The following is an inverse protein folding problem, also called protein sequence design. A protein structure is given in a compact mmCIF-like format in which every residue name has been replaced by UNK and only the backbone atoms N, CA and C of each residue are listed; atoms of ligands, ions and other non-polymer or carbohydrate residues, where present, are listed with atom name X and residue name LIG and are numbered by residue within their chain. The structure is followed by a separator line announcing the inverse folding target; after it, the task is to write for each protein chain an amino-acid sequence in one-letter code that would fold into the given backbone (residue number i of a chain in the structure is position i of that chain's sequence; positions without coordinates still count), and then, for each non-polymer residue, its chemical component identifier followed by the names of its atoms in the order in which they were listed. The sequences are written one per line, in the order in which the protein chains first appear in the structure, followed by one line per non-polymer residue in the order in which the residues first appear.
data_IF_566209115199
#
_entry.id   IF_566209115199
#
_cell.length_a   1.000
_cell.length_b   1.000
_cell.length_c   1.000
_cell.angle_alpha   90.00
_cell.angle_beta   90.00
_cell.angle_gamma   90.00
#
_symmetry.space_group_name_H-M   'P 1'
#
loop_
_entity.id
_entity.type
_entity.pdbx_description
1 polymer ?
#
# COMPACT_ATOMS: atom_id res chain seq x y z
N UNK A 1 23.71 -33.02 -12.11
CA UNK A 1 23.81 -32.19 -10.93
C UNK A 1 23.68 -30.54 -11.52
N UNK A 2 22.61 -29.67 -11.06
CA UNK A 2 20.64 -30.28 -10.57
C UNK A 2 19.74 -30.18 -11.76
N UNK A 3 19.50 -30.62 -12.15
CA UNK A 3 18.43 -31.28 -12.10
C UNK A 3 17.16 -30.64 -10.22
N UNK A 4 16.03 -30.07 -10.70
CA UNK A 4 15.44 -29.26 -9.30
C UNK A 4 16.01 -27.57 -9.84
N UNK A 5 15.30 -26.80 -10.62
CA UNK A 5 13.59 -26.51 -10.32
C UNK A 5 12.95 -26.31 -11.27
N UNK A 6 12.43 -27.41 -12.12
CA UNK A 6 11.27 -26.77 -13.32
C UNK A 6 10.30 -27.46 -12.92
N UNK A 7 9.63 -28.39 -11.89
CA UNK A 7 8.44 -28.20 -11.48
C UNK A 7 8.16 -27.67 -10.60
N UNK A 8 8.41 -26.50 -9.89
CA UNK A 8 7.78 -26.23 -8.69
C UNK A 8 8.29 -24.52 -8.39
N UNK A 9 8.41 -23.89 -9.55
CA UNK A 9 8.15 -22.51 -10.05
C UNK A 9 7.13 -21.78 -10.82
N UNK A 10 6.48 -23.05 -11.56
CA UNK A 10 5.14 -22.47 -12.06
C UNK A 10 4.10 -23.09 -11.47
N UNK A 11 4.23 -23.78 -10.18
CA UNK A 11 3.20 -23.79 -9.39
C UNK A 11 3.37 -23.16 -8.08
N UNK A 12 4.86 -22.98 -7.74
CA UNK A 12 4.95 -21.86 -6.90
C UNK A 12 4.40 -20.54 -6.53
N UNK A 13 4.39 -20.15 -8.27
CA UNK A 13 4.10 -18.72 -7.95
C UNK A 13 2.60 -18.64 -8.38
N UNK A 14 2.07 -19.95 -9.02
CA UNK A 14 0.89 -19.72 -9.21
C UNK A 14 0.17 -19.94 -7.46
N UNK A 15 0.91 -20.54 -6.85
CA UNK A 15 0.68 -20.67 -5.19
C UNK A 15 -0.06 -19.49 -4.87
N UNK A 16 1.40 -18.21 -4.78
CA UNK A 16 1.25 -17.35 -3.67
C UNK A 16 0.34 -16.21 -4.19
N UNK A 17 -0.58 -16.29 -5.45
CA UNK A 17 -1.78 -15.90 -5.70
C UNK A 17 -2.95 -16.80 -5.26
N UNK A 18 -2.43 -17.84 -4.53
CA UNK A 18 -4.26 -18.13 -4.01
C UNK A 18 -4.36 -19.97 -3.92
N UNK A 19 -3.62 -20.69 -3.93
CA UNK A 19 -3.98 -22.18 -3.57
C UNK A 19 -3.21 -22.51 -1.82
N UNK A 20 -3.86 -22.12 -1.15
CA UNK A 20 -3.99 -23.71 0.38
C UNK A 20 -5.39 -23.49 -0.07
N UNK A 21 -6.15 -24.20 -0.41
CA UNK A 21 -7.35 -24.56 0.13
C UNK A 21 -6.90 -25.68 1.57
N UNK A 22 -7.40 -25.10 2.89
CA UNK A 22 -6.98 -26.27 4.30
C UNK A 22 -8.23 -26.68 3.84
N UNK A 23 -7.81 -28.15 3.69
CA UNK A 23 -9.15 -29.53 3.63
C UNK A 23 -9.64 -29.46 5.03
N UNK A 24 -10.12 -28.59 5.45
CA UNK A 24 -11.07 -28.81 7.15
C UNK A 24 -11.94 -27.72 6.99
N UNK A 25 -12.19 -27.01 6.15
CA UNK A 25 -13.48 -26.35 6.04
C UNK A 25 -14.34 -25.56 4.92
N UNK A 26 -14.51 -26.81 4.05
CA UNK A 26 -15.74 -26.82 3.18
C UNK A 26 -16.33 -28.00 2.70
N UNK A 27 -16.73 -28.82 3.55
CA UNK A 27 -18.13 -29.73 3.30
C UNK A 27 -19.15 -29.20 2.43
N UNK A 28 -19.25 -28.77 1.17
CA UNK A 28 -19.99 -28.70 0.10
C UNK A 28 -19.95 -28.87 -0.97
N UNK A 29 -20.98 -29.88 -1.67
CA UNK A 29 -20.86 -30.20 -2.79
C UNK A 29 -21.06 -29.28 -4.01
N UNK A 30 -20.44 -30.19 -5.11
CA UNK A 30 -20.35 -29.38 -6.90
C UNK A 30 -21.50 -29.90 -7.30
N UNK A 31 -21.91 -28.81 -7.95
CA UNK A 31 -23.01 -28.37 -9.45
C UNK A 31 -23.00 -27.06 -9.69
N UNK A 32 -22.81 -26.54 -10.79
CA UNK A 32 -22.72 -27.32 -12.29
C UNK A 32 -22.60 -26.05 -13.10
N UNK A 33 -21.73 -26.58 -14.61
CA UNK A 33 -22.16 -26.11 -15.77
C UNK A 33 -21.53 -24.73 -16.05
N UNK A 34 -20.44 -24.37 -16.37
CA UNK A 34 -20.60 -22.49 -17.19
C UNK A 34 -20.18 -23.25 -19.15
N UNK A 35 -21.05 -22.80 -19.52
CA UNK A 35 -21.61 -22.74 -21.28
C UNK A 35 -20.28 -22.03 -22.00
N UNK A 36 -20.11 -21.95 -23.11
CA UNK A 36 -19.05 -21.46 -24.23
C UNK A 36 -18.83 -20.35 -24.09
N UNK A 37 -18.25 -19.36 -23.73
CA UNK A 37 -17.74 -18.55 -24.30
C UNK A 37 -16.80 -18.27 -25.40
N UNK A 38 -17.11 -17.42 -26.53
CA UNK A 38 -16.69 -17.46 -27.55
C UNK A 38 -14.96 -16.72 -28.25
N UNK A 39 -14.96 -17.71 -29.73
CA UNK A 39 -13.97 -17.70 -30.08
C UNK A 39 -13.46 -16.93 -31.39
N UNK A 40 -13.60 -15.48 -30.80
CA UNK A 40 -12.88 -14.40 -31.70
C UNK A 40 -11.12 -13.99 -31.37
N UNK A 41 -10.59 -14.57 -30.41
CA UNK A 41 -9.46 -14.39 -29.30
C UNK A 41 -8.34 -14.31 -30.33
N UNK A 42 -7.97 -15.10 -31.23
CA UNK A 42 -6.58 -16.08 -31.57
C UNK A 42 -6.14 -15.31 -32.58
N UNK A 43 -7.13 -14.25 -33.40
CA UNK A 43 -6.34 -13.89 -34.65
C UNK A 43 -4.71 -12.67 -34.56
N UNK A 44 -4.53 -11.88 -34.02
CA UNK A 44 -3.33 -11.42 -33.89
C UNK A 44 -2.31 -12.61 -33.23
N UNK A 45 -2.62 -13.43 -32.27
CA UNK A 45 -1.18 -14.51 -32.20
C UNK A 45 -1.27 -15.38 -33.39
N UNK A 46 -2.24 -16.10 -34.20
CA UNK A 46 -2.00 -16.47 -35.27
C UNK A 46 -1.52 -16.34 -36.25
N UNK A 47 -1.65 -14.50 -36.55
CA UNK A 47 -0.83 -13.83 -37.25
C UNK A 47 0.59 -13.48 -37.01
N UNK A 48 0.76 -13.33 -36.19
CA UNK A 48 2.40 -13.30 -35.88
C UNK A 48 3.58 -14.77 -36.02
N UNK A 49 2.64 -15.60 -35.75
CA UNK A 49 2.90 -16.82 -35.76
C UNK A 49 3.57 -17.41 -36.87
N UNK A 50 2.27 -16.73 -37.90
CA UNK A 50 2.22 -17.30 -38.95
C UNK A 50 3.57 -16.93 -39.85
N UNK A 51 3.64 -15.43 -39.89
CA UNK A 51 4.87 -14.90 -40.17
C UNK A 51 6.08 -14.95 -40.13
N UNK A 52 6.17 -15.23 -38.84
CA UNK A 52 7.52 -15.95 -38.27
C UNK A 52 7.71 -17.09 -38.81
N UNK A 53 6.86 -17.91 -39.18
CA UNK A 53 7.13 -19.33 -38.86
C UNK A 53 7.50 -19.60 -41.03
N UNK A 54 6.72 -18.29 -40.92
CA UNK A 54 6.84 -18.49 -42.64
C UNK A 54 8.31 -18.63 -43.48
N UNK A 55 8.74 -17.27 -42.75
CA UNK A 55 10.31 -16.91 -43.19
C UNK A 55 11.16 -17.57 -42.66
N UNK A 56 10.76 -18.32 -41.33
CA UNK A 56 11.75 -19.42 -40.90
C UNK A 56 12.11 -20.49 -41.95
N UNK A 57 10.70 -21.21 -42.47
CA UNK A 57 10.96 -22.32 -43.00
C UNK A 57 11.43 -21.78 -44.34
N UNK A 58 11.62 -20.76 -44.84
CA UNK A 58 12.44 -20.22 -46.12
C UNK A 58 14.16 -20.45 -46.14
N UNK A 59 14.38 -20.05 -45.08
CA UNK A 59 16.23 -20.05 -44.99
C UNK A 59 16.68 -19.80 -43.68
N UNK A 60 15.65 -20.03 -42.94
CA UNK A 60 15.99 -20.25 -41.54
C UNK A 60 16.21 -18.84 -40.83
N UNK A 61 15.98 -17.66 -41.36
CA UNK A 61 15.77 -16.16 -41.11
C UNK A 61 15.07 -15.76 -40.57
N UNK A 62 14.87 -14.37 -39.65
CA UNK A 62 12.96 -13.82 -39.35
C UNK A 62 13.75 -12.76 -39.39
N UNK A 63 12.80 -11.54 -39.93
CA UNK A 63 12.43 -10.21 -39.44
C UNK A 63 11.26 -9.57 -39.34
N UNK A 64 10.73 -9.42 -37.73
CA UNK A 64 9.22 -8.95 -37.57
C UNK A 64 9.37 -7.46 -37.39
N UNK A 65 8.36 -6.92 -37.83
CA UNK A 65 8.22 -5.51 -37.01
C UNK A 65 6.61 -5.71 -36.31
N UNK A 66 6.76 -5.81 -34.49
CA UNK A 66 5.46 -5.87 -34.08
C UNK A 66 5.08 -4.58 -33.56
N UNK A 67 3.84 -3.98 -33.84
CA UNK A 67 3.39 -2.80 -33.90
C UNK A 67 2.98 -2.58 -32.57
N UNK A 68 2.87 -1.32 -31.62
CA UNK A 68 1.94 -1.32 -30.86
C UNK A 68 0.45 -2.11 -30.32
N UNK A 69 -0.43 -1.79 -32.02
CA UNK A 69 -1.15 -2.55 -31.76
C UNK A 69 -1.48 -4.00 -31.82
N UNK A 70 -0.63 -4.69 -32.23
CA UNK A 70 -0.10 -6.15 -32.40
C UNK A 70 0.09 -6.76 -31.23
N UNK A 71 1.15 -5.74 -29.97
CA UNK A 71 1.40 -6.42 -28.92
C UNK A 71 0.14 -5.97 -28.04
N UNK A 72 -0.68 -5.55 -28.12
CA UNK A 72 -1.93 -4.76 -27.23
C UNK A 72 -2.84 -6.01 -28.03
N UNK A 73 -3.59 -6.19 -29.05
CA UNK A 73 -3.79 -7.59 -29.07
C UNK A 73 -3.52 -8.73 -28.59
N UNK A 74 -2.17 -9.12 -28.65
CA UNK A 74 -1.63 -9.94 -27.84
C UNK A 74 -2.16 -10.13 -26.37
N UNK A 75 -1.72 -8.77 -25.83
CA UNK A 75 -1.55 -9.20 -24.34
C UNK A 75 -2.86 -8.44 -23.84
N UNK A 76 -4.00 -8.35 -24.49
CA UNK A 76 -5.42 -8.40 -24.24
C UNK A 76 -6.17 -9.84 -24.42
N UNK A 77 -5.24 -10.65 -25.09
CA UNK A 77 -5.70 -11.52 -26.04
C UNK A 77 -5.49 -12.83 -25.23
N UNK A 78 -4.16 -12.59 -24.08
CA UNK A 78 -3.57 -13.81 -23.42
C UNK A 78 -4.00 -13.71 -21.56
N UNK A 79 -4.29 -11.94 -21.51
CA UNK A 79 -5.01 -11.92 -20.49
C UNK A 79 -6.50 -12.50 -20.14
N UNK A 80 -6.33 -13.48 -19.20
CA UNK A 80 -7.69 -14.24 -19.28
C UNK A 80 -8.40 -13.13 -18.10
N UNK A 81 -9.57 -12.96 -17.83
CA UNK A 81 -10.47 -12.18 -16.77
C UNK A 81 -9.74 -12.64 -15.17
N UNK A 82 -9.05 -13.68 -15.26
CA UNK A 82 -8.61 -14.00 -13.84
C UNK A 82 -7.07 -12.97 -13.72
N UNK A 83 -6.40 -12.52 -14.57
CA UNK A 83 -5.30 -11.69 -14.45
C UNK A 83 -4.81 -11.11 -13.39
N UNK A 84 -4.27 -10.79 -12.72
CA UNK A 84 -3.16 -9.69 -11.81
C UNK A 84 -3.28 -8.57 -12.29
N UNK A 85 -3.27 -8.45 -13.79
CA UNK A 85 -3.23 -7.14 -14.45
C UNK A 85 -4.54 -6.94 -15.53
N UNK A 86 -5.29 -5.64 -15.57
CA UNK A 86 -5.75 -5.14 -16.45
C UNK A 86 -5.45 -4.27 -17.73
N UNK A 87 -6.06 -3.74 -18.34
CA UNK A 87 -6.58 -2.42 -19.18
C UNK A 87 -4.83 -2.19 -19.41
N UNK A 88 -4.44 -3.31 -20.29
CA UNK A 88 -2.75 -3.13 -20.47
C UNK A 88 -2.91 -2.52 -21.75
N UNK A 89 -1.99 -1.12 -22.11
CA UNK A 89 -1.37 -0.62 -23.10
C UNK A 89 -0.11 -0.68 -23.54
N UNK A 90 0.04 -0.98 -24.48
CA UNK A 90 1.76 -1.06 -25.11
C UNK A 90 1.80 0.47 -25.84
N UNK A 91 2.83 1.10 -25.59
CA UNK A 91 3.32 2.07 -26.22
C UNK A 91 4.42 2.08 -26.91
N UNK A 92 5.34 2.28 -28.38
CA UNK A 92 6.53 2.47 -28.60
C UNK A 92 7.07 3.60 -28.66
N UNK A 93 8.41 3.81 -28.23
CA UNK A 93 8.79 4.60 -28.77
C UNK A 93 10.40 4.39 -29.06
N UNK A 94 11.37 5.81 -29.57
CA UNK A 94 12.60 4.82 -29.96
C UNK A 94 13.11 4.66 -28.58
N UNK A 95 14.01 3.53 -28.86
CA UNK A 95 14.99 2.93 -27.59
C UNK A 95 14.08 2.26 -26.46
N UNK A 96 12.44 1.87 -26.68
CA UNK A 96 12.14 1.69 -25.34
C UNK A 96 10.41 1.37 -25.88
N UNK A 97 10.08 0.70 -25.02
CA UNK A 97 8.30 0.30 -25.10
C UNK A 97 7.54 0.91 -23.45
N UNK A 98 6.89 1.61 -23.29
CA UNK A 98 6.13 2.09 -22.11
C UNK A 98 4.70 0.82 -22.52
N UNK A 99 4.59 0.15 -21.18
CA UNK A 99 3.64 -0.26 -20.53
C UNK A 99 2.74 0.17 -19.25
N UNK A 100 1.73 0.34 -19.97
CA UNK A 100 0.89 0.95 -18.95
C UNK A 100 -0.28 -0.35 -18.47
N UNK A 101 -0.87 -0.12 -17.53
CA UNK A 101 -1.86 -1.15 -16.67
C UNK A 101 -2.36 -0.76 -15.63
N UNK A 102 -3.50 -1.36 -15.21
CA UNK A 102 -4.23 -1.35 -13.80
C UNK A 102 -4.14 -2.67 -13.02
N UNK A 103 -3.26 -3.00 -12.10
CA UNK A 103 -2.91 -4.14 -11.07
C UNK A 103 -4.59 -4.41 -10.52
N UNK A 104 -4.89 -5.58 -11.05
CA UNK A 104 -6.06 -6.02 -10.34
C UNK A 104 -5.93 -6.51 -8.73
N UNK A 105 -6.43 -5.78 -8.11
CA UNK A 105 -6.72 -5.77 -6.41
C UNK A 105 -8.17 -5.75 -6.11
N UNK A 106 -8.23 -5.02 -5.02
CA UNK A 106 -9.90 -5.16 -4.37
C UNK A 106 -10.41 -3.49 -5.44
N UNK A 107 -9.53 -2.99 -5.97
CA UNK A 107 -9.61 -1.92 -6.42
C UNK A 107 -8.54 -1.58 -7.58
N UNK A 108 -8.77 -1.41 -8.85
CA UNK A 108 -7.86 -1.24 -10.32
C UNK A 108 -7.08 -0.51 -9.45
N UNK A 109 -5.34 -0.40 -9.03
CA UNK A 109 -3.96 0.37 -9.19
C UNK A 109 -3.38 0.33 -10.48
N UNK A 110 -3.31 1.50 -10.97
CA UNK A 110 -2.71 2.19 -12.03
C UNK A 110 -1.23 1.97 -11.84
N UNK A 111 -0.59 1.47 -13.30
CA UNK A 111 0.57 0.88 -13.22
C UNK A 111 1.40 1.76 -14.42
N UNK A 112 2.31 1.92 -14.59
CA UNK A 112 3.54 2.23 -15.81
C UNK A 112 4.99 2.05 -15.77
N UNK A 113 5.17 1.38 -16.60
CA UNK A 113 6.41 0.96 -16.48
C UNK A 113 7.24 1.33 -18.27
N UNK A 114 8.54 1.54 -18.05
CA UNK A 114 9.41 1.96 -19.25
C UNK A 114 10.28 0.75 -19.05
N UNK A 115 10.20 -0.06 -20.54
CA UNK A 115 11.62 -1.10 -20.87
C UNK A 115 12.38 -0.73 -21.39
N UNK A 116 13.42 -0.99 -21.51
CA UNK A 116 14.34 -0.66 -23.08
C UNK A 116 15.19 -2.17 -23.31
N UNK A 117 14.35 -2.82 -24.77
CA UNK A 117 14.94 -3.77 -25.23
C UNK A 117 16.19 -3.44 -25.69
N UNK A 118 17.22 -4.81 -25.13
CA UNK A 118 18.86 -4.90 -25.56
C UNK A 118 19.01 -6.00 -26.08
N UNK A 119 20.02 -5.52 -27.16
CA UNK A 119 20.37 -7.33 -27.19
C UNK A 119 21.90 -7.52 -26.72
N UNK A 120 21.79 -9.09 -26.04
CA UNK A 120 23.13 -9.42 -25.53
C UNK A 120 23.96 -10.05 -25.92
N UNK A 121 25.43 -9.92 -25.57
CA UNK A 121 26.46 -10.80 -26.42
C UNK A 121 26.42 -12.27 -26.80
N UNK A 122 25.27 -12.75 -26.50
CA UNK A 122 24.71 -14.32 -26.74
C UNK A 122 24.14 -14.26 -27.58
N UNK A 123 23.64 -13.01 -27.76
CA UNK A 123 22.34 -13.09 -29.01
C UNK A 123 20.94 -13.40 -28.50
N UNK A 124 20.83 -12.86 -27.27
CA UNK A 124 19.56 -13.37 -26.46
C UNK A 124 18.84 -11.70 -25.88
N UNK A 125 17.61 -11.54 -25.93
CA UNK A 125 17.12 -9.82 -25.48
C UNK A 125 17.49 -10.22 -24.31
N UNK A 126 17.77 -9.15 -24.19
CA UNK A 126 17.74 -8.51 -22.84
C UNK A 126 16.73 -7.41 -22.47
N UNK A 127 15.44 -7.93 -21.29
CA UNK A 127 14.40 -6.51 -21.13
C UNK A 127 14.98 -5.67 -19.83
N UNK A 128 15.61 -4.28 -20.11
CA UNK A 128 16.11 -3.56 -18.85
C UNK A 128 14.88 -2.57 -18.52
N UNK A 129 14.43 -2.51 -17.33
CA UNK A 129 13.38 -1.90 -16.98
C UNK A 129 14.10 -0.67 -16.22
N UNK A 130 13.55 0.65 -17.18
CA UNK A 130 14.17 2.02 -16.57
C UNK A 130 13.51 2.43 -15.92
N UNK A 131 12.39 2.38 -15.94
CA UNK A 131 11.22 3.43 -15.05
C UNK A 131 10.01 1.99 -14.63
N UNK A 132 9.28 2.07 -13.14
CA UNK A 132 8.30 1.54 -12.85
C UNK A 132 8.04 2.41 -11.68
N UNK A 133 6.35 2.79 -12.02
CA UNK A 133 5.52 3.60 -11.53
C UNK A 133 4.05 2.89 -10.99
N UNK A 134 3.49 3.06 -9.81
CA UNK A 134 2.38 2.44 -9.45
C UNK A 134 2.03 3.62 -9.00
N UNK A 135 0.55 4.22 -9.76
CA UNK A 135 -0.24 5.55 -9.67
C UNK A 135 1.04 6.74 -10.64
N UNK A 136 1.08 7.80 -9.82
CA UNK A 136 2.33 8.98 -9.98
C UNK A 136 3.07 8.62 -8.92
N UNK A 137 3.34 7.74 -8.13
CA UNK A 137 4.67 7.40 -7.35
C UNK A 137 5.50 6.33 -8.32
N UNK A 138 7.03 6.82 -8.24
CA UNK A 138 7.74 5.84 -8.79
C UNK A 138 8.09 5.10 -7.72
N UNK A 139 8.48 3.56 -7.98
CA UNK A 139 8.65 2.87 -7.13
C UNK A 139 10.40 2.48 -6.98
N UNK A 140 10.95 2.12 -5.84
CA UNK A 140 11.88 2.69 -5.04
C UNK A 140 12.84 1.10 -5.55
N UNK A 141 14.36 1.26 -5.52
CA UNK A 141 14.92 0.35 -6.38
C UNK A 141 14.93 -0.72 -6.29
N UNK A 142 14.69 -1.29 -4.85
CA UNK A 142 14.42 -2.52 -4.25
C UNK A 142 13.13 -3.17 -5.00
N UNK A 143 12.02 -2.66 -5.97
CA UNK A 143 11.07 -2.93 -6.47
C UNK A 143 11.59 -3.09 -8.04
N UNK A 144 12.84 -2.98 -8.65
CA UNK A 144 12.62 -3.45 -9.78
C UNK A 144 13.59 -4.85 -9.96
N UNK A 145 13.70 -5.01 -8.97
CA UNK A 145 13.66 -6.48 -8.96
C UNK A 145 13.14 -7.65 -8.50
N UNK A 146 12.05 -7.47 -8.24
CA UNK A 146 10.76 -8.19 -8.30
C UNK A 146 10.18 -8.03 -9.52
N UNK A 147 10.18 -6.52 -9.93
CA UNK A 147 9.71 -5.53 -11.41
C UNK A 147 10.06 -6.39 -12.74
N UNK A 148 11.54 -6.33 -12.52
CA UNK A 148 12.55 -7.12 -13.69
C UNK A 148 12.12 -8.73 -13.59
N UNK A 149 11.63 -9.50 -12.60
CA UNK A 149 11.48 -10.50 -12.43
C UNK A 149 10.25 -10.86 -12.72
N UNK A 150 9.12 -10.02 -12.52
CA UNK A 150 7.84 -9.89 -13.16
C UNK A 150 7.81 -9.76 -14.73
N UNK A 151 8.76 -9.02 -15.11
CA UNK A 151 8.65 -8.09 -16.34
C UNK A 151 9.20 -9.16 -17.51
N UNK A 152 10.69 -9.91 -16.63
CA UNK A 152 11.07 -11.15 -17.33
C UNK A 152 10.26 -12.43 -17.02
N UNK A 153 8.87 -12.54 -16.75
CA UNK A 153 7.89 -13.66 -16.00
C UNK A 153 6.92 -13.39 -17.46
N UNK A 154 6.75 -12.07 -17.44
CA UNK A 154 5.30 -11.35 -18.49
C UNK A 154 6.17 -11.45 -19.88
N UNK A 155 7.08 -11.04 -19.63
CA UNK A 155 7.96 -10.96 -21.15
C UNK A 155 9.44 -11.39 -21.41
N UNK A 156 9.25 -13.01 -20.95
CA UNK A 156 10.43 -13.74 -21.56
C UNK A 156 10.24 -14.37 -22.65
N UNK A 157 10.51 -13.55 -23.75
CA UNK A 157 10.83 -13.33 -24.70
C UNK A 157 11.71 -14.94 -25.20
N UNK A 158 12.83 -15.00 -24.57
CA UNK A 158 13.58 -15.77 -24.24
C UNK A 158 12.93 -17.22 -23.84
N UNK A 159 11.64 -17.27 -22.73
CA UNK A 159 11.39 -18.51 -22.61
C UNK A 159 9.94 -18.99 -23.68
N UNK A 160 9.23 -18.16 -24.08
CA UNK A 160 8.24 -18.06 -25.33
C UNK A 160 8.96 -18.41 -26.91
N UNK A 161 10.29 -17.85 -26.73
CA UNK A 161 10.86 -18.49 -28.07
C UNK A 161 11.96 -19.87 -27.72
N UNK A 162 11.98 -20.39 -26.59
CA UNK A 162 13.60 -20.59 -25.80
C UNK A 162 13.35 -22.17 -25.35
N UNK A 163 12.35 -22.97 -25.42
CA UNK A 163 12.65 -24.44 -24.90
C UNK A 163 13.84 -24.82 -25.81
N UNK A 164 13.90 -23.91 -27.19
CA UNK A 164 14.71 -24.78 -28.30
C UNK A 164 15.95 -24.10 -28.32
N UNK A 165 16.73 -24.45 -28.66
CA UNK A 165 18.52 -24.06 -28.88
C UNK A 165 18.29 -23.09 -30.52
N UNK A 166 17.14 -22.92 -31.12
CA UNK A 166 16.68 -22.99 -31.92
C UNK A 166 16.97 -21.04 -32.60
N UNK A 167 16.25 -20.41 -31.64
CA UNK A 167 16.36 -19.23 -32.00
C UNK A 167 17.45 -18.12 -31.29
N UNK A 168 18.07 -16.99 -32.61
CA UNK A 168 19.36 -16.43 -31.60
C UNK A 168 18.87 -15.03 -32.70
N UNK A 169 18.86 -14.16 -31.86
CA UNK A 169 18.76 -12.61 -32.24
C UNK A 169 19.85 -12.27 -32.64
N UNK A 170 19.79 -11.15 -33.77
CA UNK A 170 20.81 -10.04 -34.30
C UNK A 170 20.50 -9.05 -34.25
N UNK A 171 18.81 -8.67 -34.19
CA UNK A 171 18.78 -7.08 -33.94
C UNK A 171 17.20 -6.92 -32.92
N UNK A 172 17.48 -6.18 -32.34
CA UNK A 172 16.38 -6.05 -31.57
C UNK A 172 16.05 -4.31 -31.41
N UNK A 173 15.12 -3.50 -31.58
CA UNK A 173 15.24 -2.00 -31.65
C UNK A 173 13.46 -1.45 -31.61
N UNK A 174 13.41 -0.91 -30.51
CA UNK A 174 12.34 -0.17 -30.42
C UNK A 174 12.25 1.12 -30.98
N UNK A 175 11.37 1.52 -32.01
CA UNK A 175 10.89 2.69 -32.50
C UNK A 175 9.68 2.84 -32.13
N UNK A 176 8.91 4.53 -32.81
CA UNK A 176 7.56 4.54 -32.83
C UNK A 176 6.55 3.82 -33.38
N UNK A 177 7.35 3.20 -35.24
CA UNK A 177 7.06 2.16 -35.68
C UNK A 177 6.27 0.81 -34.80
N UNK A 178 7.44 0.30 -34.24
CA UNK A 178 7.45 -0.46 -33.72
C UNK A 178 8.65 -1.56 -33.28
N UNK A 179 8.63 -2.33 -32.66
CA UNK A 179 9.09 -3.28 -31.69
C UNK A 179 10.15 -3.96 -33.19
N UNK A 180 10.41 -4.11 -33.45
CA UNK A 180 11.95 -5.17 -34.72
C UNK A 180 12.05 -6.06 -34.31
N UNK A 181 12.21 -7.59 -34.09
CA UNK A 181 12.80 -8.34 -33.93
C UNK A 181 13.66 -9.45 -35.21
N UNK A 182 14.94 -9.54 -35.42
CA UNK A 182 15.56 -10.14 -36.82
C UNK A 182 16.41 -11.11 -35.73
N UNK A 183 16.54 -11.92 -36.61
CA UNK A 183 17.57 -13.28 -35.67
C UNK A 183 17.04 -14.44 -36.72
N UNK A 184 17.84 -15.68 -35.99
CA UNK A 184 17.88 -17.03 -37.12
C UNK A 184 16.87 -18.10 -36.18
N UNK A 185 16.37 -18.76 -36.90
CA UNK A 185 15.46 -20.03 -36.06
C UNK A 185 15.64 -21.02 -36.47
N UNK A 186 16.38 -22.18 -36.08
CA UNK A 186 16.63 -23.33 -36.65
C UNK A 186 15.52 -24.40 -36.73
N UNK A 187 13.67 -24.04 -35.95
CA UNK A 187 13.16 -24.75 -35.48
C UNK A 187 11.41 -23.62 -35.73
N UNK A 188 10.34 -24.23 -36.26
CA UNK A 188 9.47 -23.17 -35.99
C UNK A 188 8.97 -23.29 -34.51
N UNK A 189 8.51 -21.69 -34.61
CA UNK A 189 8.39 -21.28 -33.21
C UNK A 189 7.15 -21.78 -32.61
N UNK A 190 6.54 -22.07 -31.66
CA UNK A 190 5.38 -22.81 -30.61
C UNK A 190 5.04 -21.71 -30.07
N UNK A 191 4.03 -20.78 -29.77
CA UNK A 191 3.55 -20.50 -28.34
C UNK A 191 2.38 -21.37 -27.25
N UNK A 192 3.10 -21.59 -26.00
CA UNK A 192 2.19 -22.49 -25.05
C UNK A 192 1.05 -22.21 -24.89
N UNK A 193 0.20 -22.84 -24.83
CA UNK A 193 -2.00 -22.73 -24.36
C UNK A 193 -1.33 -22.15 -23.30
N UNK A 194 -2.08 -21.10 -23.27
CA UNK A 194 -2.55 -20.22 -22.50
C UNK A 194 -3.50 -20.00 -21.33
N UNK A 195 -3.77 -21.16 -20.87
CA UNK A 195 -4.97 -21.25 -20.03
C UNK A 195 -4.38 -20.76 -18.25
N UNK A 196 -4.57 -19.41 -17.87
CA UNK A 196 -4.59 -19.13 -16.49
C UNK A 196 -5.86 -19.31 -15.90
N UNK A 197 -6.06 -19.81 -14.40
CA UNK A 197 -6.70 -19.93 -13.41
C UNK A 197 -7.39 -18.63 -13.01
N UNK A 198 -8.63 -18.72 -12.97
CA UNK A 198 -9.27 -17.04 -13.32
C UNK A 198 -9.40 -16.73 -11.21
N UNK A 199 -9.25 -15.77 -10.75
CA UNK A 199 -9.31 -15.20 -9.75
C UNK A 199 -10.54 -14.58 -9.77
N UNK A 200 -11.52 -14.73 -9.13
CA UNK A 200 -12.75 -14.30 -8.78
C UNK A 200 -12.88 -12.48 -8.02
N UNK A 201 -13.31 -11.80 -8.54
CA UNK A 201 -13.29 -10.62 -8.18
C UNK A 201 -14.62 -10.87 -7.23
N UNK A 202 -14.56 -10.53 -5.59
CA UNK A 202 -15.31 -10.12 -4.80
C UNK A 202 -15.96 -8.61 -4.72
N UNK A 203 -16.97 -8.29 -4.13
CA UNK A 203 -17.74 -7.20 -4.11
C UNK A 203 -16.78 -5.79 -3.04
N UNK A 204 -16.43 -5.02 -3.59
CA UNK A 204 -15.40 -3.95 -2.96
C UNK A 204 -15.76 -3.59 -1.58
N UNK A 205 -14.98 -3.79 -0.59
CA UNK A 205 -15.01 -3.62 0.89
C UNK A 205 -15.66 -2.41 1.18
N UNK A 206 -16.38 -2.51 2.40
CA UNK A 206 -17.11 -1.21 3.08
C UNK A 206 -16.28 -0.63 3.89
N UNK A 207 -16.19 0.60 3.20
CA UNK A 207 -15.22 1.64 4.14
C UNK A 207 -15.60 1.97 5.55
N UNK A 208 -15.08 1.42 6.80
CA UNK A 208 -15.74 1.57 8.11
C UNK A 208 -16.07 3.19 8.10
N UNK A 209 -17.33 3.69 8.73
CA UNK A 209 -17.62 5.02 8.66
C UNK A 209 -17.55 5.31 10.49
N UNK A 210 -17.39 6.69 10.55
CA UNK A 210 -18.01 7.22 11.69
C UNK A 210 -19.35 7.26 12.02
N UNK A 211 -19.41 6.89 13.09
CA UNK A 211 -20.62 7.47 13.96
C UNK A 211 -20.99 8.71 14.15
N UNK A 212 -22.39 9.11 14.09
CA UNK A 212 -22.84 10.30 14.62
C UNK A 212 -22.78 10.31 16.09
N UNK A 213 -23.15 9.54 17.13
CA UNK A 213 -23.12 9.26 18.74
C UNK A 213 -22.58 7.85 18.97
N UNK A 214 -22.61 7.93 20.03
CA UNK A 214 -22.00 6.14 21.02
C UNK A 214 -23.32 5.56 21.22
N UNK A 215 -22.70 3.90 20.78
CA UNK A 215 -24.03 3.11 20.73
C UNK A 215 -24.24 2.76 22.01
N UNK A 216 -23.92 3.53 23.69
CA UNK A 216 -24.40 3.56 24.93
C UNK A 216 -23.81 4.93 25.27
N UNK A 217 -25.46 4.96 26.16
CA UNK A 217 -25.14 6.50 27.05
C UNK A 217 -24.25 6.33 27.89
N UNK A 218 -23.33 7.66 28.08
CA UNK A 218 -22.91 7.94 29.56
C UNK A 218 -23.70 7.49 30.71
N UNK A 219 -23.16 7.08 31.61
CA UNK A 219 -23.77 6.91 33.02
C UNK A 219 -23.59 8.26 33.65
N UNK A 220 -22.53 8.74 33.78
CA UNK A 220 -22.29 9.89 33.85
C UNK A 220 -22.22 11.08 32.85
N UNK A 221 -23.29 11.93 32.61
CA UNK A 221 -22.68 13.36 31.96
C UNK A 221 -21.89 14.11 32.64
N UNK A 222 -21.22 14.61 32.02
CA UNK A 222 -20.26 15.66 32.67
C UNK A 222 -21.26 16.97 33.03
N UNK A 223 -20.76 18.09 33.61
CA UNK A 223 -21.29 19.08 33.62
C UNK A 223 -21.07 19.83 32.31
N UNK A 224 -22.21 20.15 32.45
CA UNK A 224 -21.66 21.71 31.01
C UNK A 224 -20.90 22.36 30.65
N UNK A 225 -20.11 22.70 29.45
CA UNK A 225 -18.69 23.65 29.73
C UNK A 225 -17.41 23.14 30.32
N UNK A 226 -17.97 21.62 30.72
CA UNK A 226 -16.85 21.52 31.79
C UNK A 226 -16.23 20.11 30.84
N UNK A 227 -15.96 20.50 29.67
CA UNK A 227 -15.05 19.56 28.91
C UNK A 227 -14.47 19.57 27.73
N UNK A 228 -12.60 19.13 28.00
CA UNK A 228 -11.97 19.79 27.26
C UNK A 228 -11.11 18.88 26.43
N UNK A 229 -11.49 18.42 25.45
CA UNK A 229 -10.11 17.76 24.39
C UNK A 229 -9.28 18.34 23.98
N UNK A 230 -8.06 18.15 23.86
CA UNK A 230 -6.96 18.22 23.48
C UNK A 230 -6.23 17.05 22.33
N UNK A 231 -6.37 17.40 20.96
CA UNK A 231 -5.71 17.13 20.23
C UNK A 231 -4.44 17.17 19.80
N UNK A 232 -2.85 16.52 19.95
CA UNK A 232 -1.84 16.74 19.88
C UNK A 232 -1.44 15.20 18.82
N UNK A 233 -0.05 15.64 17.60
CA UNK A 233 0.23 15.11 16.80
C UNK A 233 0.67 15.55 15.75
N UNK A 234 0.83 15.00 14.71
CA UNK A 234 1.76 15.12 13.44
C UNK A 234 0.73 15.70 12.45
N UNK A 235 1.13 15.63 10.99
CA UNK A 235 0.10 15.89 9.85
C UNK A 235 -0.94 15.78 10.02
N UNK A 236 -0.88 14.38 10.57
CA UNK A 236 -2.41 13.37 10.93
C UNK A 236 -3.81 14.01 11.88
N UNK A 237 -3.13 15.24 12.85
CA UNK A 237 -3.89 15.64 13.98
C UNK A 237 -3.94 17.33 12.85
N UNK A 238 -2.77 17.65 12.37
CA UNK A 238 -2.94 18.70 11.70
C UNK A 238 -3.99 18.96 10.80
N UNK A 239 -4.56 17.75 9.69
CA UNK A 239 -5.37 17.69 8.53
C UNK A 239 -5.20 17.51 7.49
N UNK A 240 -3.80 17.43 7.38
CA UNK A 240 -3.09 16.89 5.51
C UNK A 240 -3.86 15.89 4.87
N UNK A 241 -4.41 16.71 3.94
CA UNK A 241 -5.24 16.08 2.97
C UNK A 241 -6.61 16.13 3.12
N UNK A 242 -6.99 16.66 4.41
CA UNK A 242 -8.59 16.69 4.98
C UNK A 242 -9.32 18.28 3.35
N UNK A 243 -10.22 17.55 3.01
CA UNK A 243 -11.02 19.03 2.38
C UNK A 243 -11.14 20.46 2.78
N UNK A 244 -11.50 19.90 4.34
CA UNK A 244 -11.45 21.17 5.12
C UNK A 244 -11.46 20.85 6.46
N UNK A 245 -11.13 22.05 7.36
CA UNK A 245 -10.46 21.52 8.81
C UNK A 245 -11.86 20.83 10.07
N UNK A 246 -13.15 21.00 9.47
CA UNK A 246 -14.68 20.13 9.73
C UNK A 246 -14.58 18.50 9.00
N UNK A 247 -13.24 18.31 8.32
CA UNK A 247 -13.08 16.68 7.85
C UNK A 247 -12.02 15.50 8.54
N UNK A 248 -11.27 16.51 9.20
CA UNK A 248 -9.98 16.32 10.44
C UNK A 248 -11.16 15.07 11.55
N UNK A 249 -10.05 14.36 11.74
CA UNK A 249 -10.17 13.42 12.76
C UNK A 249 -10.93 14.65 13.84
N UNK A 250 -9.75 15.26 14.61
CA UNK A 250 -10.01 16.02 15.81
C UNK A 250 -11.07 16.60 15.72
N UNK A 251 -11.69 17.36 14.50
CA UNK A 251 -12.88 18.19 14.07
C UNK A 251 -14.47 17.05 14.48
N UNK A 252 -14.03 15.68 14.02
CA UNK A 252 -15.03 14.88 13.50
C UNK A 252 -15.45 14.30 14.91
N UNK A 253 -14.42 14.06 15.56
CA UNK A 253 -14.48 12.88 16.92
C UNK A 253 -14.90 14.18 18.10
N UNK A 254 -14.51 15.61 17.77
CA UNK A 254 -15.22 16.70 18.38
C UNK A 254 -16.75 16.42 18.78
N UNK A 255 -17.22 16.74 17.28
CA UNK A 255 -18.65 17.19 16.93
C UNK A 255 -19.20 15.73 17.21
N UNK A 256 -18.85 14.08 17.68
CA UNK A 256 -19.12 13.20 17.95
C UNK A 256 -18.88 13.00 19.82
N UNK A 257 -18.49 13.75 20.20
CA UNK A 257 -18.22 14.02 21.69
C UNK A 257 -19.42 15.00 22.15
N UNK A 258 -19.51 16.61 21.34
CA UNK A 258 -21.05 16.94 21.25
C UNK A 258 -22.05 16.10 21.70
N UNK A 259 -22.49 15.31 20.53
CA UNK A 259 -23.44 14.85 20.22
C UNK A 259 -23.62 13.03 21.50
N UNK A 260 -22.89 12.75 21.76
CA UNK A 260 -22.40 11.50 23.08
C UNK A 260 -22.73 11.98 23.88
N UNK A 261 -21.84 13.16 24.24
CA UNK A 261 -22.60 13.43 25.89
C UNK A 261 -23.38 14.50 25.98
N UNK A 262 -23.57 14.93 25.03
CA UNK A 262 -24.68 16.14 25.46
C UNK A 262 -24.73 17.70 25.56
N UNK A 263 -23.70 17.58 25.79
CA UNK A 263 -22.54 18.98 26.62
C UNK A 263 -21.99 19.96 25.80
N UNK A 264 -21.74 20.53 25.60
CA UNK A 264 -20.62 21.64 24.87
C UNK A 264 -19.12 21.32 25.59
N UNK A 265 -18.11 20.68 24.53
CA UNK A 265 -16.96 20.32 24.56
C UNK A 265 -16.07 21.23 24.08
N UNK A 266 -14.94 21.73 24.85
CA UNK A 266 -14.00 22.70 24.43
C UNK A 266 -12.80 21.84 23.42
N UNK A 267 -12.49 22.37 22.15
CA UNK A 267 -11.06 21.41 21.64
C UNK A 267 -9.77 22.35 21.77
N UNK A 268 -8.68 21.77 21.75
CA UNK A 268 -7.44 22.26 21.69
C UNK A 268 -6.63 21.39 20.28
N UNK A 269 -6.46 22.11 18.91
CA UNK A 269 -5.60 20.91 17.93
C UNK A 269 -4.14 21.55 18.26
N UNK A 270 -3.03 20.78 18.58
CA UNK A 270 -2.45 21.33 18.66
C UNK A 270 -1.45 20.42 17.31
N UNK A 271 -1.72 20.24 16.39
CA UNK A 271 -0.43 19.45 15.61
C UNK A 271 -0.39 20.24 14.63
N UNK A 272 1.35 19.26 14.43
CA UNK A 272 1.86 20.52 13.57
C UNK A 272 2.50 19.00 12.35
N UNK A 273 2.48 19.48 11.45
CA UNK A 273 2.67 18.93 9.83
C UNK A 273 4.34 18.64 9.91
N UNK A 274 4.52 17.06 9.32
CA UNK A 274 6.31 17.02 9.59
C UNK A 274 6.86 16.69 11.32
N UNK A 275 6.14 16.93 12.49
CA UNK A 275 6.63 16.23 13.58
C UNK A 275 7.04 14.96 13.78
N UNK A 276 8.24 14.78 14.37
CA UNK A 276 8.78 13.19 14.40
C UNK A 276 8.55 13.73 15.80
N UNK A 277 9.05 12.25 16.68
CA UNK A 277 9.06 12.07 18.11
C UNK A 277 10.05 12.96 19.23
N UNK A 278 10.86 12.91 18.16
CA UNK A 278 12.62 14.12 19.02
C UNK A 278 11.76 15.61 19.00
N UNK A 279 11.09 16.18 17.87
CA UNK A 279 10.99 17.89 17.63
C UNK A 279 9.60 17.94 18.92
N UNK A 280 8.70 16.79 18.47
CA UNK A 280 7.69 16.61 19.41
C UNK A 280 7.82 17.00 21.28
N UNK A 281 8.82 16.42 21.67
CA UNK A 281 9.56 16.70 22.76
C UNK A 281 9.78 17.95 23.42
N UNK A 282 11.35 18.23 22.82
CA UNK A 282 11.74 19.15 22.93
C UNK A 282 12.00 20.13 21.65
N UNK A 283 12.46 21.31 22.15
CA UNK A 283 12.82 22.90 20.94
C UNK A 283 11.86 23.50 21.43
N UNK A 284 11.93 24.70 20.09
CA UNK A 284 10.67 25.76 20.19
C UNK A 284 9.68 25.61 19.56
N UNK A 285 9.43 24.26 18.71
CA UNK A 285 8.08 23.32 18.48
C UNK A 285 7.73 22.34 19.30
N UNK A 286 8.33 22.43 20.14
CA UNK A 286 7.87 21.33 21.22
C UNK A 286 6.36 21.41 21.70
N UNK A 287 5.29 20.53 20.82
CA UNK A 287 4.07 20.05 20.95
C UNK A 287 3.96 19.63 22.71
N UNK A 288 4.41 18.64 23.23
CA UNK A 288 4.84 18.54 24.46
C UNK A 288 4.83 19.69 25.82
N UNK A 289 5.53 20.43 25.60
CA UNK A 289 5.49 21.83 26.41
C UNK A 289 4.47 22.09 26.16
N UNK A 290 4.36 22.58 25.27
CA UNK A 290 2.86 23.44 24.29
C UNK A 290 1.27 23.17 25.68
N UNK A 291 1.44 21.45 25.12
CA UNK A 291 0.38 20.50 25.98
C UNK A 291 0.57 20.98 27.12
N UNK A 292 1.82 20.77 27.84
CA UNK A 292 1.97 20.72 29.45
C UNK A 292 1.55 21.90 29.73
N UNK A 293 1.93 23.21 29.38
CA UNK A 293 1.78 24.55 29.58
C UNK A 293 0.16 24.81 29.70
N UNK A 294 -0.83 24.48 28.12
CA UNK A 294 -1.83 24.46 28.48
C UNK A 294 -3.11 23.52 29.56
N UNK A 295 -2.41 22.48 29.69
CA UNK A 295 -3.19 21.77 30.89
C UNK A 295 -2.57 22.42 32.20
N UNK A 296 -1.42 23.30 32.38
CA UNK A 296 -1.14 23.35 33.52
C UNK A 296 -2.44 25.03 33.74
N UNK A 297 -2.26 25.88 32.82
CA UNK A 297 -2.79 26.64 33.03
C UNK A 297 -4.64 26.95 33.25
N UNK A 298 -5.22 25.68 32.31
CA UNK A 298 -6.75 25.46 32.44
C UNK A 298 -6.74 24.68 34.02
N UNK A 299 -5.50 23.65 34.64
CA UNK A 299 -5.28 23.60 35.81
C UNK A 299 -5.63 24.82 36.60
N UNK A 300 -4.90 25.91 36.57
CA UNK A 300 -4.96 26.66 37.52
C UNK A 300 -5.66 28.64 37.49
N UNK A 301 -6.49 27.92 36.47
CA UNK A 301 -7.80 28.98 35.94
C UNK A 301 -9.02 29.44 36.88
N UNK A 302 -8.59 28.59 37.98
CA UNK A 302 -9.74 28.29 38.81
C UNK A 302 -11.05 28.06 38.30
N UNK A 303 -11.24 27.60 37.24
CA UNK A 303 -12.57 27.10 36.45
C UNK A 303 -12.22 25.67 36.60
N UNK A 304 -13.32 24.58 37.19
CA UNK A 304 -13.27 23.04 36.81
C UNK A 304 -13.92 22.93 35.89
N UNK A 305 -13.95 23.31 35.17
CA UNK A 305 -14.98 23.51 33.84
C UNK A 305 -14.03 23.33 32.41
N UNK A 306 -13.16 23.83 32.92
CA UNK A 306 -11.92 24.25 31.89
C UNK A 306 -10.97 22.88 31.61
N UNK A 307 -11.06 21.90 32.31
CA UNK A 307 -9.84 20.48 32.19
C UNK A 307 -9.85 19.61 31.56
N UNK A 308 -8.50 19.69 31.22
CA UNK A 308 -8.64 18.75 29.81
C UNK A 308 -9.13 17.06 30.29
N UNK A 309 -10.23 16.55 29.77
CA UNK A 309 -10.25 14.93 30.37
C UNK A 309 -9.83 13.82 29.27
N UNK A 310 -9.74 14.54 28.14
CA UNK A 310 -9.39 13.70 26.69
C UNK A 310 -7.84 14.42 26.33
N UNK A 311 -7.06 13.47 25.97
CA UNK A 311 -6.31 13.79 25.00
C UNK A 311 -6.00 12.26 23.54
N UNK A 312 -6.18 13.24 22.81
CA UNK A 312 -5.52 11.85 21.51
C UNK A 312 -4.33 12.38 20.54
N UNK A 313 -2.99 11.36 20.16
CA UNK A 313 -1.78 11.53 19.62
C UNK A 313 -1.64 10.77 18.63
N UNK A 314 -1.08 11.62 17.81
CA UNK A 314 -0.50 10.91 16.33
C UNK A 314 0.97 11.10 16.28
N UNK A 315 1.50 10.23 16.57
CA UNK A 315 2.89 10.23 16.18
C UNK A 315 3.37 9.14 15.80
N UNK A 316 4.77 9.10 15.06
CA UNK A 316 5.72 8.11 14.67
C UNK A 316 6.10 7.76 13.35
N UNK A 317 5.50 8.18 12.32
CA UNK A 317 5.72 7.74 10.77
C UNK A 317 7.07 8.62 10.47
N UNK A 318 6.54 9.94 10.83
CA UNK A 318 8.31 10.72 10.57
C UNK A 318 9.28 10.47 10.93
N UNK A 319 9.30 9.35 12.06
CA UNK A 319 10.21 8.77 12.73
C UNK A 319 10.96 7.29 11.60
N UNK A 320 10.24 7.22 10.93
CA UNK A 320 10.75 6.32 10.53
C UNK A 320 10.85 6.72 8.35
N UNK A 321 9.90 7.88 8.62
CA UNK A 321 9.49 7.77 6.58
C UNK A 321 10.94 8.52 5.92
N UNK A 322 12.36 9.35 6.63
CA UNK A 322 13.46 9.98 6.16
C UNK A 322 14.24 8.65 6.58
N UNK A 323 14.01 7.86 6.75
CA UNK A 323 14.97 6.31 7.18
C UNK A 323 14.83 5.50 6.01
N UNK A 324 13.48 5.37 5.65
CA UNK A 324 13.23 4.63 4.38
C UNK A 324 13.45 5.44 2.84
N UNK A 325 13.38 6.60 3.02
CA UNK A 325 14.52 7.30 2.07
C UNK A 325 15.73 7.33 1.81
N UNK A 326 16.60 6.97 3.06
CA UNK A 326 17.99 6.82 3.10
C UNK A 326 18.41 6.03 1.65
N UNK A 327 19.73 6.03 0.97
CA UNK A 327 20.10 5.38 -0.07
C UNK A 327 20.27 3.84 0.52
N UNK A 328 20.34 3.39 1.76
CA UNK A 328 20.35 2.05 1.48
C UNK A 328 19.06 1.41 2.11
N UNK A 329 18.24 2.04 2.53
CA UNK A 329 16.79 1.08 2.24
C UNK A 329 15.97 1.52 1.02
N UNK A 330 16.28 2.70 0.38
CA UNK A 330 15.53 2.86 -1.17
C UNK A 330 16.21 1.40 -1.68
N UNK A 331 17.56 0.97 -1.55
CA UNK A 331 18.31 0.30 -2.70
C UNK A 331 17.85 -1.20 -2.13
N UNK A 332 18.08 -1.25 -0.91
CA UNK A 332 17.53 -2.80 0.20
C UNK A 332 16.79 -2.77 0.96
N UNK A 333 15.85 -2.83 1.33
CA UNK A 333 14.52 -2.32 2.52
C UNK A 333 14.84 -3.73 3.12
N UNK A 334 15.20 -5.22 2.45
CA UNK A 334 14.89 -6.22 3.51
C UNK A 334 16.26 -6.41 3.95
N UNK A 335 17.29 -5.94 3.33
CA UNK A 335 18.73 -6.07 3.70
C UNK A 335 19.03 -5.63 5.18
N UNK A 336 20.06 -6.32 5.92
CA UNK A 336 20.14 -5.86 7.38
C UNK A 336 20.64 -4.37 7.89
N UNK A 337 21.59 -4.07 7.07
CA UNK A 337 21.70 -2.78 7.17
C UNK A 337 20.14 -1.21 7.09
N UNK A 338 19.44 -1.74 6.59
CA UNK A 338 18.27 -0.86 6.39
C UNK A 338 17.53 -1.63 7.40
N UNK A 339 17.53 -2.86 7.72
CA UNK A 339 16.83 -3.24 8.93
C UNK A 339 16.84 -2.67 10.14
N UNK A 340 18.60 -2.43 10.23
CA UNK A 340 19.01 -2.29 11.21
C UNK A 340 18.83 -0.26 11.86
N UNK A 341 18.68 0.13 10.32
CA UNK A 341 18.26 1.88 10.79
C UNK A 341 16.91 1.78 11.26
N UNK A 342 15.80 0.98 10.70
CA UNK A 342 14.51 0.91 11.02
C UNK A 342 14.20 0.65 12.26
N UNK A 343 15.30 -0.44 12.85
CA UNK A 343 15.07 -0.81 14.23
C UNK A 343 15.50 -0.21 14.82
N UNK A 344 16.55 0.73 15.04
CA UNK A 344 17.21 1.95 15.38
C UNK A 344 16.36 3.22 15.80
N UNK A 345 15.70 3.90 14.95
CA UNK A 345 14.92 4.68 14.62
C UNK A 345 13.62 4.15 15.69
N UNK A 346 13.18 3.14 15.31
CA UNK A 346 11.65 2.79 16.42
C UNK A 346 12.43 2.36 17.71
N UNK A 347 13.60 1.75 18.28
CA UNK A 347 13.72 2.42 19.55
C UNK A 347 13.89 3.59 20.06
N UNK A 348 14.50 4.39 19.32
CA UNK A 348 14.08 5.73 19.81
C UNK A 348 12.95 6.40 19.71
N UNK A 349 11.85 5.85 18.79
CA UNK A 349 10.31 6.78 18.52
C UNK A 349 10.20 5.75 20.07
N UNK A 350 10.23 4.50 20.58
CA UNK A 350 9.64 3.96 21.93
C UNK A 350 9.92 4.79 23.01
N UNK A 351 11.23 4.62 22.94
CA UNK A 351 11.95 5.74 24.33
C UNK A 351 11.22 7.39 24.10
N UNK A 352 11.61 7.74 23.30
CA UNK A 352 11.09 9.40 23.34
C UNK A 352 9.17 9.35 22.97
N UNK A 353 8.19 8.35 22.80
CA UNK A 353 6.52 8.21 23.49
C UNK A 353 6.79 7.76 24.69
N UNK A 354 7.73 7.00 24.95
CA UNK A 354 7.32 6.62 26.53
C UNK A 354 7.62 8.08 27.26
N UNK A 355 8.77 8.60 27.01
CA UNK A 355 8.84 9.83 28.08
C UNK A 355 7.74 11.07 28.14
N UNK A 356 7.38 11.08 26.65
CA UNK A 356 6.04 12.25 26.32
C UNK A 356 4.84 11.75 26.84
N UNK A 357 4.47 10.42 27.12
CA UNK A 357 3.52 9.50 27.93
C UNK A 357 3.58 9.90 29.22
N UNK A 358 4.78 9.47 30.09
CA UNK A 358 4.73 9.94 31.42
C UNK A 358 4.86 11.29 31.96
N UNK A 359 5.13 12.20 30.86
CA UNK A 359 5.29 13.77 31.16
C UNK A 359 3.63 14.03 31.38
N UNK A 360 2.93 13.50 30.24
CA UNK A 360 1.42 14.14 29.92
C UNK A 360 0.67 13.36 31.08
N UNK A 361 1.12 12.44 31.53
CA UNK A 361 0.26 11.17 32.67
C UNK A 361 0.18 11.88 34.07
N UNK A 362 1.81 13.13 34.37
CA UNK A 362 2.02 12.84 35.23
C UNK A 362 1.40 14.89 35.53
N UNK A 363 0.80 15.30 34.59
CA UNK A 363 0.59 17.01 34.22
C UNK A 363 -0.88 16.71 34.34
N UNK A 364 -1.92 15.84 33.94
CA UNK A 364 -3.17 15.63 34.05
C UNK A 364 -3.54 15.12 35.29
N UNK A 365 -5.21 15.48 35.08
CA UNK A 365 -5.74 15.14 36.60
C UNK A 365 -6.28 13.31 36.25
N UNK A 366 -6.44 12.55 37.41
CA UNK A 366 -7.10 11.17 37.50
C UNK A 366 -8.43 11.26 36.76
N UNK A 367 -8.59 10.42 35.86
CA UNK A 367 -9.82 9.91 34.96
C UNK A 367 -9.37 10.36 33.80
N UNK A 368 -7.94 11.57 33.34
CA UNK A 368 -8.18 11.88 31.53
C UNK A 368 -7.82 10.82 31.32
N UNK A 369 -8.65 10.66 30.20
CA UNK A 369 -8.41 9.71 28.77
C UNK A 369 -6.87 10.28 27.93
N UNK A 370 -5.97 9.25 27.62
CA UNK A 370 -4.79 9.36 26.65
C UNK A 370 -5.44 7.99 25.76
N UNK A 371 -5.48 8.65 25.01
CA UNK A 371 -5.19 7.70 23.76
C UNK A 371 -4.62 8.30 22.52
N UNK A 372 -3.75 6.52 21.86
CA UNK A 372 -2.89 7.38 21.21
C UNK A 372 -3.55 5.97 19.68
N UNK A 373 -2.99 6.40 18.44
CA UNK A 373 -3.45 5.45 17.14
C UNK A 373 -1.90 4.97 16.94
N UNK A 374 -2.71 3.31 16.52
CA UNK A 374 -2.01 2.34 15.62
C UNK A 374 -1.53 3.34 14.42
N UNK A 375 -0.67 2.76 13.28
CA UNK A 375 -0.85 3.63 12.39
C UNK A 375 -0.80 2.01 10.84
N UNK A 376 -1.35 2.79 9.78
CA UNK A 376 -1.68 2.19 8.79
C UNK A 376 -0.78 2.12 7.63
N UNK A 377 -0.50 1.32 6.78
CA UNK A 377 0.41 1.37 5.61
C UNK A 377 -0.44 2.25 4.20
N UNK A 378 0.27 3.13 4.37
CA UNK A 378 -0.58 4.25 2.85
C UNK A 378 0.03 3.23 1.60
N UNK A 379 0.72 2.38 1.55
CA UNK A 379 1.10 1.56 0.30
C UNK A 379 0.18 0.07 0.38
N UNK A 380 -0.63 -0.83 1.23
CA UNK A 380 -1.14 -1.30 1.21
C UNK A 380 -2.51 -1.52 0.59
N UNK A 381 -2.40 -1.80 -1.15
CA UNK A 381 -3.46 -1.94 -1.52
C UNK A 381 -4.11 -2.99 -1.81
N UNK A 382 -4.00 -4.08 -1.06
CA UNK A 382 -4.44 -5.36 -1.49
C UNK A 382 -4.46 -6.18 -2.47
N UNK A 383 -3.50 -5.52 -3.18
CA UNK A 383 -2.71 -6.10 -4.50
C UNK A 383 -1.70 -7.88 -4.08
N UNK A 384 -1.40 -7.71 -2.86
CA UNK A 384 -0.51 -9.02 -2.29
C UNK A 384 0.73 -8.59 -3.03
N UNK A 385 1.30 -7.20 -3.88
CA UNK A 385 2.63 -7.04 -4.34
C UNK A 385 3.83 -7.33 -2.97
N UNK A 386 4.94 -7.69 -3.08
CA UNK A 386 6.24 -7.90 -2.00
C UNK A 386 6.26 -6.23 -1.01
N UNK A 387 6.08 -5.19 -2.28
CA UNK A 387 6.48 -3.72 -1.76
C UNK A 387 5.10 -3.55 -0.37
N UNK A 388 4.08 -4.01 -0.76
CA UNK A 388 3.02 -3.97 0.20
C UNK A 388 3.65 -4.73 1.72
N UNK A 389 3.84 -6.27 1.50
CA UNK A 389 4.55 -6.30 2.59
C UNK A 389 5.61 -6.10 3.31
N UNK A 390 7.11 -5.37 2.86
CA UNK A 390 8.17 -5.07 3.19
C UNK A 390 7.31 -3.97 4.30
N UNK A 391 6.69 -2.85 3.19
CA UNK A 391 5.88 -1.37 4.02
C UNK A 391 5.19 -2.21 4.94
N UNK A 392 4.58 -3.44 5.07
CA UNK A 392 3.63 -3.58 6.26
C UNK A 392 4.42 -3.98 6.92
N UNK A 393 5.55 -4.57 6.84
CA UNK A 393 6.38 -5.42 8.59
C UNK A 393 7.32 -4.18 8.92
N UNK A 394 7.64 -3.06 7.83
CA UNK A 394 7.79 -1.85 9.08
C UNK A 394 6.75 -0.92 9.68
N UNK A 395 5.64 -0.92 9.01
CA UNK A 395 4.48 0.09 9.84
C UNK A 395 4.06 -1.42 11.45
N UNK A 396 4.08 -2.60 10.92
CA UNK A 396 3.92 -3.84 12.25
C UNK A 396 4.95 -3.85 13.28
N UNK A 397 6.18 -3.06 12.80
CA UNK A 397 7.59 -2.89 14.16
C UNK A 397 6.73 -1.56 14.46
N UNK A 398 6.32 -0.40 13.71
CA UNK A 398 5.77 0.54 14.92
C UNK A 398 4.81 0.64 15.70
N UNK A 399 3.87 -0.49 15.36
CA UNK A 399 2.67 -0.32 15.72
C UNK A 399 3.14 -1.31 17.09
N UNK A 400 3.86 -2.27 17.15
CA UNK A 400 4.42 -3.42 17.97
C UNK A 400 5.01 -2.06 19.09
N UNK A 401 5.74 -1.00 18.58
CA UNK A 401 6.74 -0.23 19.27
C UNK A 401 5.53 0.58 20.39
N UNK A 402 4.08 1.08 19.90
CA UNK A 402 2.70 2.01 19.89
C UNK A 402 2.43 1.27 21.08
N UNK A 403 2.34 -0.17 20.76
CA UNK A 403 1.41 -0.83 21.82
C UNK A 403 2.27 -1.31 22.95
N UNK A 404 3.56 -1.18 23.19
CA UNK A 404 4.32 -1.65 24.36
C UNK A 404 4.73 -0.19 24.67
N UNK A 405 4.67 0.60 24.10
CA UNK A 405 4.64 1.94 24.91
C UNK A 405 3.30 2.20 25.51
N UNK A 406 2.07 2.27 25.30
CA UNK A 406 0.62 2.33 25.88
C UNK A 406 0.32 1.15 26.50
N UNK A 407 0.66 -0.04 26.63
CA UNK A 407 0.73 -0.82 27.53
C UNK A 407 1.47 -0.41 29.10
N UNK A 408 2.56 0.14 28.74
CA UNK A 408 3.66 0.46 30.14
C UNK A 408 2.84 1.95 30.08
N UNK A 409 2.22 2.29 29.89
CA UNK A 409 1.85 4.03 29.98
C UNK A 409 0.57 4.42 30.57
N UNK A 410 -0.46 2.91 30.60
CA UNK A 410 -1.76 2.75 30.67
C UNK A 410 -2.49 3.66 29.44
N UNK A 411 -2.16 3.87 28.70
CA UNK A 411 -2.53 4.34 27.48
C UNK A 411 -3.41 3.54 26.53
N UNK A 412 -4.70 3.97 25.85
CA UNK A 412 -5.57 3.40 25.37
C UNK A 412 -5.32 3.15 24.06
N UNK A 413 -5.45 2.72 22.57
CA UNK A 413 -4.94 2.31 21.11
C UNK A 413 -6.33 2.36 20.49
N UNK A 414 -6.21 3.45 19.54
CA UNK A 414 -7.20 4.01 18.46
C UNK A 414 -6.77 2.94 16.84
N UNK A 415 -7.01 1.56 16.89
CA UNK A 415 -6.72 0.80 16.01
C UNK A 415 -7.00 1.39 14.55
N UNK A 416 -6.21 2.26 13.97
CA UNK A 416 -6.77 2.62 12.96
C UNK A 416 -5.89 1.79 11.44
N UNK A 417 -4.65 1.33 11.68
CA UNK A 417 -4.01 0.21 11.21
C UNK A 417 -5.01 -0.68 10.86
N UNK A 418 -5.57 -1.70 11.50
CA UNK A 418 -6.72 -2.41 11.56
C UNK A 418 -7.99 -2.23 10.87
N UNK A 419 -8.22 -1.02 11.01
CA UNK A 419 -9.37 -0.82 10.21
C UNK A 419 -9.16 -0.09 8.86
N UNK A 420 -8.13 0.62 8.90
CA UNK A 420 -7.81 0.24 7.34
C UNK A 420 -7.48 -0.67 6.15
N UNK A 421 -6.52 -1.38 6.94
CA UNK A 421 -6.64 -2.76 6.37
C UNK A 421 -5.91 -2.68 4.93
N UNK A 422 -6.59 -2.74 3.86
CA UNK A 422 -5.77 -2.71 2.04
C UNK A 422 -6.52 -1.78 1.45
N UNK A 423 -7.12 -0.73 2.27
CA UNK A 423 -8.07 0.45 1.73
C UNK A 423 -7.03 1.65 0.88
N UNK A 424 -5.97 1.29 1.72
CA UNK A 424 -5.17 2.63 1.48
C UNK A 424 -5.17 3.37 0.01
N UNK A 425 -5.32 2.95 -1.16
CA UNK A 425 -5.74 3.67 -2.15
C UNK A 425 -6.86 4.41 -2.66
N UNK A 426 -7.99 3.88 -1.68
CA UNK A 426 -9.03 4.39 -1.36
C UNK A 426 -9.36 5.91 -0.43
N UNK A 427 -8.53 6.20 0.45
CA UNK A 427 -8.73 6.56 1.99
C UNK A 427 -7.52 7.42 1.92
N UNK A 428 -6.77 7.19 1.33
CA UNK A 428 -5.55 8.02 0.69
C UNK A 428 -5.84 8.84 -0.34
N UNK A 429 -4.60 9.66 -0.55
CA UNK A 429 -4.48 10.54 -1.38
C UNK A 429 -2.77 10.25 -2.26
N UNK A 430 -2.83 8.86 -1.82
CA UNK A 430 -1.49 8.19 -2.80
C UNK A 430 -1.55 7.50 -3.77
N UNK A 431 -2.33 7.81 -4.90
CA UNK A 431 -2.26 7.70 -6.14
C UNK A 431 -2.19 9.05 -6.35
N UNK A 432 -2.15 10.48 -6.58
CA UNK A 432 -1.31 11.35 -6.42
C UNK A 432 0.00 11.91 -5.55
N UNK A 433 0.58 10.51 -5.15
CA UNK A 433 1.75 10.99 -4.33
C UNK A 433 1.47 11.10 -2.97
N UNK A 434 0.57 11.32 -2.16
CA UNK A 434 0.40 11.80 -1.52
C UNK A 434 0.08 10.70 -0.40
N UNK A 435 0.50 10.40 0.98
CA UNK A 435 0.81 9.67 1.78
C UNK A 435 -0.87 9.87 3.23
N UNK A 436 -0.89 10.90 2.79
CA UNK A 436 -1.91 11.53 4.03
C UNK A 436 -3.83 11.16 3.29
N UNK A 437 -3.97 10.80 4.61
CA UNK A 437 -5.93 10.45 4.57
C UNK A 437 -6.63 11.65 3.62
N UNK A 438 -7.35 10.88 2.78
CA UNK A 438 -8.38 11.88 2.58
C UNK A 438 -9.54 11.99 3.35
N UNK A 439 -10.77 12.62 2.84
CA UNK A 439 -12.05 12.71 4.16
C UNK A 439 -12.62 11.67 4.29
N UNK A 440 -12.33 10.31 3.84
CA UNK A 440 -12.97 9.13 3.60
C UNK A 440 -11.75 8.36 5.09
N UNK A 441 -10.44 8.25 4.52
CA UNK A 441 -9.96 7.64 5.47
C UNK A 441 -9.51 8.77 6.98
N UNK A 442 -10.02 9.84 7.11
CA UNK A 442 -10.18 10.74 8.38
C UNK A 442 -11.61 10.16 8.87
N UNK A 443 -12.74 9.74 7.83
CA UNK A 443 -13.69 9.28 8.55
C UNK A 443 -13.37 7.77 9.46
N UNK A 444 -12.52 6.96 8.92
CA UNK A 444 -12.12 5.62 9.12
C UNK A 444 -10.93 5.96 10.33
N UNK A 445 -10.04 6.64 10.64
CA UNK A 445 -9.87 7.31 11.70
C UNK A 445 -10.18 7.68 12.93
N UNK A 446 -11.42 8.66 13.03
CA UNK A 446 -12.70 9.16 13.64
C UNK A 446 -12.78 7.90 14.36
N UNK A 447 -13.76 6.99 13.55
CA UNK A 447 -13.87 5.79 13.99
C UNK A 447 -13.00 5.17 14.62
N UNK A 448 -12.04 4.86 14.80
CA UNK A 448 -10.87 4.62 15.40
C UNK A 448 -10.91 5.09 16.69
N UNK A 449 -10.89 6.02 17.23
CA UNK A 449 -10.77 6.87 17.88
C UNK A 449 -12.23 6.88 18.42
N UNK A 450 -13.27 6.84 18.32
CA UNK A 450 -14.77 6.60 19.17
C UNK A 450 -14.74 5.36 19.53
N UNK A 451 -14.62 3.70 18.95
CA UNK A 451 -14.41 2.73 18.99
C UNK A 451 -12.71 2.41 20.59
N UNK A 452 -12.31 3.16 20.13
CA UNK A 452 -11.13 3.31 21.35
C UNK A 452 -11.79 4.18 22.53
N UNK A 453 -12.86 5.31 22.13
CA UNK A 453 -13.24 5.64 23.40
C UNK A 453 -14.90 5.49 24.08
N UNK A 454 -15.13 4.56 23.10
CA UNK A 454 -16.31 3.18 23.74
C UNK A 454 -15.91 2.28 24.26
N UNK A 455 -14.77 1.65 24.38
CA UNK A 455 -14.62 0.20 24.85
C UNK A 455 -13.60 0.35 26.25
N UNK A 456 -13.46 2.07 26.70
CA UNK A 456 -12.79 2.32 27.86
C UNK A 456 -13.31 3.44 28.45
N UNK A 457 -14.88 4.23 27.98
CA UNK A 457 -14.88 5.50 28.19
C UNK A 457 -14.99 6.30 29.78
N UNK A 458 -15.22 7.28 30.31
CA UNK A 458 -14.90 7.41 31.29
C UNK A 458 -16.39 7.43 31.85
N UNK A 459 -17.48 6.12 31.61
CA UNK A 459 -18.50 5.66 32.54
C UNK A 459 -17.81 4.27 33.15
N UNK A 460 -16.99 3.92 32.62
CA UNK A 460 -16.38 2.65 33.24
C UNK A 460 -15.51 2.81 34.34
N UNK A 461 -15.91 3.08 35.31
CA UNK A 461 -15.63 2.20 37.46
C UNK A 461 -16.39 3.67 37.89
#
# INVERSE_FOLDING_TARGET
MFVVVAGLFTAYVLAVVGVLDWSWLSGVDRSAQAGPVLAEQSAPREHIVTVLNRDITDDGKFDVLVTAEDANGLLNGELGSGAPVQDLKVGMRAGSVRVDGSLKGRFPVPFGATLAPRLGTDGRVQIILSEVSVSVLPLPGFAEGPVNDLTNQVVDFNRLLGQTTAVRFTAVDASPAGLRLAGTASEPIRLPDGKTPGARAGPPPAIPKPRDLAAKRPVTVPPADAWTYVAIGDSLTAGDGASDLGRTFPARFHRYLIQTLGVPVKVQSLGISGQDSRTWQDGPTSQIERALQLINDLKNDGDASTRVHLITMTMGANDIFPVLKSQTCFTNPQGAACQGQVDAAIVRFEQNMAAAAARLKGAVEPGTLLIIMSYYNPFNFGTGLIFETVTQQTVDKLNAAIQRVASANGLTIADVGGLCGDLAFRITHIGAGDIHPNDDGYGVMTRAFQDAYEAVGPFGR
#
